data_IF_797764235184
#
_entry.id   IF_797764235184
#
_cell.length_a   1.000
_cell.length_b   1.000
_cell.length_c   1.000
_cell.angle_alpha   90.00
_cell.angle_beta   90.00
_cell.angle_gamma   90.00
#
_symmetry.space_group_name_H-M   'P 1'
#
loop_
_entity.id
_entity.type
_entity.pdbx_description
1 polymer ?
#
# COMPACT_ATOMS: atom_id res chain seq x y z
N UNK A 1 23.87 -24.64 -14.17
CA UNK A 1 23.28 -23.83 -15.35
C UNK A 1 22.42 -22.75 -15.28
N UNK A 2 21.77 -22.06 -16.50
CA UNK A 2 20.86 -20.56 -16.48
C UNK A 2 19.79 -21.20 -16.69
N UNK A 3 18.82 -20.85 -15.85
CA UNK A 3 17.28 -21.02 -15.68
C UNK A 3 16.57 -19.96 -15.97
N UNK A 4 15.87 -19.60 -17.12
CA UNK A 4 14.71 -18.39 -17.70
C UNK A 4 13.74 -18.11 -17.20
N UNK A 5 13.02 -17.35 -16.42
CA UNK A 5 11.42 -17.26 -16.33
C UNK A 5 11.10 -16.07 -17.66
N UNK A 6 9.87 -16.71 -17.85
CA UNK A 6 9.40 -15.37 -18.90
C UNK A 6 8.64 -14.93 -17.82
N UNK A 7 8.29 -13.74 -18.08
CA UNK A 7 7.50 -12.32 -17.70
C UNK A 7 6.88 -12.07 -18.77
N UNK A 8 5.25 -12.31 -19.25
CA UNK A 8 4.45 -11.91 -19.35
C UNK A 8 3.45 -10.73 -19.13
N UNK A 9 3.39 -10.65 -17.74
CA UNK A 9 2.47 -9.57 -17.23
C UNK A 9 3.28 -9.15 -16.04
N UNK A 10 2.69 -8.04 -15.48
CA UNK A 10 2.89 -7.45 -14.35
C UNK A 10 1.85 -6.85 -13.16
N UNK A 11 0.87 -7.54 -13.08
CA UNK A 11 -0.39 -7.38 -12.62
C UNK A 11 -0.16 -8.11 -10.95
N UNK A 12 -1.30 -7.63 -10.33
CA UNK A 12 -1.62 -8.47 -9.10
C UNK A 12 -0.86 -10.19 -8.83
N UNK A 13 -1.55 -10.84 -9.61
CA UNK A 13 -1.60 -12.35 -9.13
C UNK A 13 -0.26 -13.02 -10.03
N UNK A 14 0.31 -12.25 -11.26
CA UNK A 14 0.95 -12.80 -11.70
C UNK A 14 2.67 -12.07 -11.20
N UNK A 15 2.38 -11.03 -10.42
CA UNK A 15 3.38 -10.76 -9.71
C UNK A 15 3.63 -11.65 -8.65
N UNK A 16 2.94 -11.61 -7.70
CA UNK A 16 3.06 -12.75 -6.70
C UNK A 16 3.69 -13.95 -6.95
N UNK A 17 3.27 -14.36 -8.10
CA UNK A 17 3.24 -15.81 -8.59
C UNK A 17 4.65 -15.55 -9.48
N UNK A 18 5.22 -15.11 -9.99
CA UNK A 18 6.58 -15.15 -10.38
C UNK A 18 7.37 -14.73 -9.01
N UNK A 19 6.94 -14.26 -7.89
CA UNK A 19 7.89 -13.76 -6.84
C UNK A 19 8.05 -15.10 -5.93
N UNK A 20 6.94 -16.35 -5.73
CA UNK A 20 7.02 -17.52 -5.02
C UNK A 20 8.06 -18.61 -6.39
N UNK A 21 7.46 -18.24 -7.21
CA UNK A 21 8.51 -19.05 -8.28
C UNK A 21 9.69 -18.51 -8.36
N UNK A 22 9.93 -17.59 -8.24
CA UNK A 22 11.54 -17.38 -8.56
C UNK A 22 12.57 -17.87 -7.22
N UNK A 23 11.86 -17.69 -6.16
CA UNK A 23 11.87 -17.88 -4.21
C UNK A 23 12.30 -19.81 -4.33
N UNK A 24 11.03 -20.30 -5.23
CA UNK A 24 11.13 -21.85 -5.25
C UNK A 24 12.61 -22.29 -5.72
N UNK A 25 12.52 -21.64 -7.27
CA UNK A 25 13.71 -21.71 -8.02
C UNK A 25 15.53 -21.87 -7.21
N UNK A 26 15.43 -21.04 -6.18
CA UNK A 26 16.48 -20.35 -5.21
C UNK A 26 16.66 -21.25 -3.93
N UNK A 27 15.40 -21.45 -3.85
CA UNK A 27 15.84 -22.98 -2.64
C UNK A 27 16.03 -23.92 -3.14
N UNK A 28 15.67 -24.60 -4.51
CA UNK A 28 16.33 -26.09 -5.11
C UNK A 28 17.30 -25.92 -5.79
N UNK A 29 17.94 -24.80 -5.13
CA UNK A 29 19.48 -24.57 -5.37
C UNK A 29 20.17 -23.71 -7.26
N UNK A 30 19.00 -23.05 -7.48
CA UNK A 30 19.22 -22.29 -8.84
C UNK A 30 19.86 -21.01 -8.23
N UNK A 31 21.25 -20.78 -9.14
CA UNK A 31 21.90 -19.78 -8.99
C UNK A 31 22.01 -18.80 -10.02
N UNK A 32 21.87 -18.98 -11.40
CA UNK A 32 21.55 -18.22 -12.57
C UNK A 32 19.89 -18.08 -13.02
N UNK A 33 19.28 -17.01 -12.60
CA UNK A 33 18.14 -16.95 -13.05
C UNK A 33 18.39 -15.93 -13.97
N UNK A 34 17.61 -15.73 -15.32
CA UNK A 34 17.01 -14.77 -16.50
C UNK A 34 15.72 -14.24 -16.44
N UNK A 35 15.82 -13.17 -16.13
CA UNK A 35 14.41 -12.72 -16.43
C UNK A 35 13.86 -11.99 -17.84
N UNK A 36 12.96 -12.84 -18.72
CA UNK A 36 12.69 -12.71 -19.88
C UNK A 36 11.44 -11.82 -19.89
N UNK A 37 11.83 -10.71 -20.26
CA UNK A 37 10.30 -9.66 -20.57
C UNK A 37 9.90 -9.12 -22.10
N UNK A 38 10.73 -10.31 -23.00
CA UNK A 38 10.61 -9.95 -24.87
C UNK A 38 9.14 -9.90 -25.05
N UNK A 39 8.07 -10.43 -24.08
CA UNK A 39 6.92 -10.84 -24.29
C UNK A 39 6.12 -10.19 -23.10
N UNK A 40 6.54 -9.28 -22.40
CA UNK A 40 5.77 -8.38 -21.51
C UNK A 40 4.57 -7.57 -21.89
N UNK A 41 3.26 -7.90 -21.73
CA UNK A 41 2.42 -7.09 -21.73
C UNK A 41 2.03 -6.25 -20.91
N UNK A 42 0.58 -6.50 -19.83
CA UNK A 42 0.16 -5.54 -18.87
C UNK A 42 1.11 -5.63 -17.74
N UNK A 43 1.40 -3.82 -17.54
CA UNK A 43 1.94 -3.59 -16.01
C UNK A 43 1.35 -2.94 -15.47
N UNK A 44 0.70 -3.26 -14.10
CA UNK A 44 0.06 -2.48 -13.22
C UNK A 44 1.28 -1.94 -12.16
N UNK A 45 1.08 -1.14 -11.51
CA UNK A 45 1.78 -0.35 -10.58
C UNK A 45 2.15 -1.37 -9.40
N UNK A 46 1.44 -2.11 -9.14
CA UNK A 46 1.93 -3.32 -8.09
C UNK A 46 2.56 -4.00 -8.47
N UNK A 47 2.35 -4.83 -9.84
CA UNK A 47 3.58 -5.59 -10.25
C UNK A 47 5.00 -4.78 -10.48
N UNK A 48 5.19 -3.58 -10.43
CA UNK A 48 6.06 -2.97 -10.32
C UNK A 48 6.85 -2.98 -9.29
N UNK A 49 6.44 -2.30 -8.26
CA UNK A 49 7.09 -2.12 -7.05
C UNK A 49 6.83 -3.67 -6.61
N UNK A 50 5.96 -4.69 -6.06
CA UNK A 50 6.03 -5.65 -5.43
C UNK A 50 7.43 -6.61 -6.18
N UNK A 51 7.42 -6.84 -7.63
CA UNK A 51 8.19 -7.28 -7.88
C UNK A 51 9.80 -6.97 -8.33
N UNK A 52 9.55 -5.53 -8.54
CA UNK A 52 10.70 -4.96 -8.69
C UNK A 52 11.70 -4.92 -6.99
N UNK A 53 10.84 -4.91 -6.14
CA UNK A 53 11.62 -4.80 -4.77
C UNK A 53 12.07 -6.33 -4.28
N UNK A 54 10.99 -6.99 -4.60
CA UNK A 54 11.53 -8.77 -4.13
C UNK A 54 13.16 -8.54 -5.12
N UNK A 55 13.12 -8.64 -6.59
CA UNK A 55 14.05 -8.90 -7.22
C UNK A 55 15.00 -8.40 -7.23
N UNK A 56 15.14 -7.02 -6.32
CA UNK A 56 16.04 -5.94 -5.39
C UNK A 56 16.55 -7.37 -4.37
N UNK A 57 15.86 -7.30 -3.59
CA UNK A 57 16.23 -8.11 -2.18
C UNK A 57 16.97 -9.05 -2.41
N UNK A 58 16.65 -10.35 -3.56
CA UNK A 58 17.48 -11.27 -4.10
C UNK A 58 18.56 -11.19 -4.77
N UNK A 59 18.59 -9.95 -5.60
CA UNK A 59 19.79 -9.88 -6.16
C UNK A 59 20.79 -9.44 -5.45
N UNK A 60 20.85 -8.97 -3.80
CA UNK A 60 21.82 -9.07 -2.83
C UNK A 60 22.52 -9.89 -2.27
N UNK A 61 21.73 -11.12 -2.39
CA UNK A 61 22.10 -12.78 -2.22
C UNK A 61 23.77 -12.96 -3.07
N UNK A 62 24.59 -13.18 -2.25
CA UNK A 62 26.15 -13.13 -2.67
C UNK A 62 25.86 -14.37 -4.06
N UNK A 63 24.93 -15.61 -3.93
CA UNK A 63 25.17 -16.98 -4.67
C UNK A 63 24.58 -16.65 -5.76
N UNK A 64 23.83 -15.56 -6.19
CA UNK A 64 22.73 -15.29 -7.66
C UNK A 64 22.94 -14.46 -8.21
N UNK A 65 23.16 -14.81 -9.59
CA UNK A 65 23.27 -14.10 -10.65
C UNK A 65 21.65 -13.75 -11.57
N UNK A 66 21.73 -12.77 -11.41
CA UNK A 66 20.44 -12.09 -12.27
C UNK A 66 20.70 -11.48 -13.64
N UNK A 67 20.12 -11.78 -14.32
CA UNK A 67 19.81 -11.07 -15.64
C UNK A 67 18.80 -11.11 -16.42
N UNK A 68 18.80 -10.02 -17.08
CA UNK A 68 17.17 -9.75 -17.80
C UNK A 68 17.64 -9.59 -20.31
N UNK A 69 16.41 -10.25 -20.19
CA UNK A 69 16.21 -10.28 -21.53
C UNK A 69 15.05 -9.27 -22.36
N UNK A 70 15.27 -8.68 -23.22
CA UNK A 70 13.97 -7.72 -23.69
C UNK A 70 14.18 -7.48 -24.90
N UNK A 71 12.71 -6.63 -25.52
CA UNK A 71 12.79 -6.38 -27.12
C UNK A 71 12.38 -5.27 -26.69
N UNK A 72 12.95 -3.74 -26.85
CA UNK A 72 12.14 -2.39 -27.38
C UNK A 72 10.64 -2.29 -27.97
N UNK A 73 9.41 -2.67 -27.37
CA UNK A 73 8.67 -2.05 -27.53
C UNK A 73 8.14 -1.20 -26.51
N UNK A 74 6.30 -0.99 -26.55
CA UNK A 74 6.02 0.15 -25.71
C UNK A 74 5.64 -0.02 -23.85
N UNK A 75 5.49 -1.48 -24.31
CA UNK A 75 5.61 -2.19 -22.76
C UNK A 75 6.96 -1.78 -22.44
N UNK A 76 8.21 -2.35 -22.56
CA UNK A 76 9.03 -2.09 -21.97
C UNK A 76 9.61 -0.83 -22.13
N UNK A 77 9.17 0.55 -22.91
CA UNK A 77 9.42 1.74 -22.85
C UNK A 77 8.72 2.57 -21.49
N UNK A 78 7.73 1.47 -21.64
CA UNK A 78 6.81 2.41 -20.59
C UNK A 78 7.19 1.82 -18.43
N UNK A 79 7.81 0.49 -18.92
CA UNK A 79 8.96 -0.43 -18.05
C UNK A 79 9.76 0.39 -17.40
N UNK A 80 10.74 0.91 -18.30
CA UNK A 80 11.63 1.83 -17.77
C UNK A 80 11.56 3.12 -17.99
N UNK A 81 10.30 3.86 -18.04
CA UNK A 81 9.70 5.26 -17.62
C UNK A 81 9.69 5.11 -16.06
N UNK A 82 9.08 4.26 -15.86
CA UNK A 82 8.47 3.77 -14.33
C UNK A 82 9.30 3.43 -13.17
N UNK A 83 10.67 3.00 -13.53
CA UNK A 83 11.49 2.33 -12.90
C UNK A 83 11.73 0.85 -12.32
N UNK A 84 10.78 0.10 -13.11
CA UNK A 84 11.14 -1.13 -12.87
C UNK A 84 12.29 -1.75 -13.05
N UNK A 85 12.97 -1.82 -14.03
CA UNK A 85 14.48 -2.08 -14.12
C UNK A 85 15.46 -1.52 -13.34
N UNK A 86 15.53 -0.79 -13.15
CA UNK A 86 16.42 -0.25 -12.09
C UNK A 86 16.32 -0.21 -10.56
N UNK A 87 14.46 -0.21 -10.58
CA UNK A 87 14.47 -0.66 -9.21
C UNK A 87 14.85 -2.08 -8.63
N UNK A 88 14.75 -3.39 -10.11
CA UNK A 88 15.37 -4.52 -9.93
C UNK A 88 17.05 -4.46 -9.99
N UNK A 89 17.30 -3.42 -9.98
CA UNK A 89 18.85 -3.40 -10.25
C UNK A 89 19.46 -3.70 -11.23
N UNK A 90 18.85 -3.65 -12.42
CA UNK A 90 19.43 -3.48 -13.48
C UNK A 90 19.59 -1.80 -13.77
N UNK A 91 20.63 -1.22 -15.02
CA UNK A 91 21.40 -0.49 -15.19
C UNK A 91 20.40 -0.29 -16.67
N UNK A 92 18.66 0.16 -16.76
CA UNK A 92 18.25 0.08 -17.84
C UNK A 92 17.01 0.88 -17.70
N UNK A 93 16.91 2.47 -18.49
CA UNK A 93 15.88 3.14 -18.40
C UNK A 93 16.19 3.90 -17.35
N UNK A 94 14.87 4.81 -16.49
CA UNK A 94 15.23 6.42 -15.37
C UNK A 94 15.08 5.31 -14.13
N UNK A 95 16.24 5.82 -13.43
CA UNK A 95 15.84 5.54 -11.92
C UNK A 95 14.97 6.01 -11.08
N UNK A 96 14.61 5.45 -10.11
CA UNK A 96 13.25 5.60 -8.68
C UNK A 96 13.69 7.19 -8.74
N UNK A 97 12.59 8.04 -8.85
CA UNK A 97 12.92 9.53 -8.43
C UNK A 97 12.77 9.50 -6.78
N UNK A 98 13.64 10.75 -6.50
CA UNK A 98 13.46 11.57 -5.48
C UNK A 98 12.64 12.29 -4.66
N UNK A 99 11.99 13.26 -5.98
CA UNK A 99 10.81 13.75 -5.95
C UNK A 99 10.00 13.24 -6.79
N UNK A 100 8.72 14.11 -6.44
CA UNK A 100 7.38 14.04 -7.87
C UNK A 100 7.50 14.44 -8.81
N UNK A 101 6.97 14.12 -10.01
CA UNK A 101 6.45 15.04 -10.89
C UNK A 101 6.17 16.35 -10.72
N UNK A 102 6.97 17.23 -11.59
CA UNK A 102 6.53 18.58 -12.09
C UNK A 102 5.76 19.05 -12.18
N UNK A 103 5.03 18.32 -13.46
CA UNK A 103 4.18 18.08 -14.36
C UNK A 103 2.89 16.96 -14.05
N UNK A 104 1.91 17.55 -14.36
CA UNK A 104 0.78 16.37 -14.36
C UNK A 104 0.93 15.50 -15.20
N UNK A 105 0.45 14.28 -14.67
CA UNK A 105 0.47 13.13 -15.18
C UNK A 105 -0.23 11.90 -14.64
N UNK A 106 -0.78 10.88 -15.79
CA UNK A 106 -1.90 10.07 -14.80
C UNK A 106 -0.68 8.87 -14.74
N UNK A 107 0.00 9.01 -14.43
CA UNK A 107 1.12 8.18 -13.65
C UNK A 107 2.19 8.84 -12.81
N UNK A 108 2.18 8.19 -12.03
CA UNK A 108 3.65 8.16 -10.62
C UNK A 108 4.50 7.33 -10.57
N UNK A 109 5.62 7.48 -11.38
CA UNK A 109 6.40 6.69 -11.59
C UNK A 109 6.97 6.02 -10.39
N UNK A 110 8.05 4.74 -9.81
CA UNK A 110 8.96 4.72 -8.70
C UNK A 110 9.36 5.43 -8.08
N UNK A 111 8.50 6.61 -6.79
CA UNK A 111 9.26 7.64 -6.62
C UNK A 111 9.61 7.11 -4.72
N UNK A 112 10.99 7.87 -4.21
CA UNK A 112 11.27 7.20 -3.04
C UNK A 112 11.26 8.33 -2.49
N UNK A 113 10.80 8.49 -1.38
CA UNK A 113 10.35 9.66 -0.44
C UNK A 113 11.31 9.51 0.85
N UNK A 114 12.32 10.18 1.39
CA UNK A 114 12.96 10.30 2.82
C UNK A 114 12.06 10.81 3.71
N UNK A 115 12.04 9.77 4.48
CA UNK A 115 10.94 10.50 6.28
C UNK A 115 11.24 11.17 6.82
N UNK A 116 12.64 11.60 6.92
CA UNK A 116 13.42 13.02 7.62
C UNK A 116 13.17 14.15 6.59
N UNK A 117 13.33 14.14 5.34
CA UNK A 117 12.92 15.14 4.50
C UNK A 117 11.83 16.05 4.63
N UNK A 118 10.88 14.83 5.06
CA UNK A 118 9.24 15.72 5.44
C UNK A 118 9.55 16.15 6.88
N UNK A 119 9.86 15.47 7.51
CA UNK A 119 10.08 16.08 9.47
C UNK A 119 11.29 17.73 8.92
N UNK A 120 12.49 17.28 8.18
CA UNK A 120 13.04 18.45 7.81
C UNK A 120 12.02 20.26 7.49
N UNK A 121 11.55 19.94 6.34
CA UNK A 121 10.26 20.38 5.67
C UNK A 121 9.55 21.49 7.23
N UNK A 122 8.69 20.19 7.77
CA UNK A 122 8.01 20.56 8.68
C UNK A 122 9.16 21.63 9.86
N UNK A 123 10.14 21.41 9.96
CA UNK A 123 10.96 22.08 11.11
C UNK A 123 11.28 23.46 10.16
N UNK A 124 11.40 23.89 9.17
CA UNK A 124 11.75 25.08 8.51
C UNK A 124 10.57 25.48 8.06
N UNK A 125 9.77 25.28 7.84
CA UNK A 125 8.04 25.92 7.61
C UNK A 125 7.87 26.29 8.90
N UNK A 126 7.99 25.70 10.26
CA UNK A 126 7.13 25.78 11.93
C UNK A 126 6.06 25.30 11.38
N UNK A 127 6.02 24.12 10.88
CA UNK A 127 4.33 23.51 10.80
C UNK A 127 4.60 22.03 11.32
N UNK A 128 3.21 21.20 11.95
CA UNK A 128 3.15 19.76 11.98
C UNK A 128 3.71 19.05 10.95
N UNK A 129 4.67 18.04 11.04
CA UNK A 129 4.72 17.03 10.27
C UNK A 129 3.10 16.65 8.92
N UNK A 130 2.33 16.32 10.09
CA UNK A 130 0.94 16.16 9.48
C UNK A 130 0.74 16.98 8.29
N UNK A 131 0.61 18.51 8.80
CA UNK A 131 0.30 19.09 8.04
C UNK A 131 1.06 19.27 6.39
N UNK A 132 2.70 18.98 6.33
CA UNK A 132 3.84 18.58 5.42
C UNK A 132 2.91 17.51 4.64
N UNK A 133 2.28 16.06 5.68
CA UNK A 133 1.92 15.04 5.11
C UNK A 133 0.50 15.33 3.92
N UNK A 134 -0.21 16.08 4.45
CA UNK A 134 -1.92 17.44 3.99
C UNK A 134 -1.55 17.69 2.42
N UNK A 135 -0.81 18.72 2.69
CA UNK A 135 -0.29 19.30 1.50
C UNK A 135 0.25 18.52 0.73
N UNK A 136 1.64 17.21 0.85
CA UNK A 136 1.83 16.39 0.05
C UNK A 136 0.79 15.30 -0.69
N UNK A 137 0.02 14.93 0.09
CA UNK A 137 -0.98 14.00 -0.51
C UNK A 137 -2.23 15.02 -1.56
N UNK A 138 -2.01 16.11 -1.05
CA UNK A 138 -3.32 16.68 -1.82
C UNK A 138 -2.32 16.92 -3.26
N UNK A 139 -0.91 17.67 -2.99
CA UNK A 139 -0.22 17.64 -4.52
C UNK A 139 -0.14 16.25 -5.10
N UNK A 140 0.11 14.95 -4.19
CA UNK A 140 -0.02 13.98 -5.42
C UNK A 140 -1.59 13.65 -6.20
N UNK A 141 -2.80 14.11 -5.34
CA UNK A 141 -4.03 13.68 -5.82
C UNK A 141 -4.18 14.62 -7.47
N UNK A 142 -3.76 15.35 -7.05
CA UNK A 142 -4.04 16.67 -7.86
C UNK A 142 -3.11 15.84 -9.41
N UNK A 143 -1.60 15.63 -9.13
CA UNK A 143 -0.69 15.61 -10.01
C UNK A 143 -1.49 13.85 -11.23
N UNK A 144 -1.87 13.45 -9.73
CA UNK A 144 -2.00 11.76 -10.42
C UNK A 144 -3.66 11.83 -11.34
N UNK A 145 -4.41 13.29 -11.15
CA UNK A 145 -5.69 13.29 -11.61
C UNK A 145 -5.60 14.25 -13.13
N UNK A 146 -4.82 14.69 -13.10
CA UNK A 146 -4.54 16.25 -13.57
C UNK A 146 -5.81 16.92 -13.40
N UNK A 147 -6.71 17.03 -12.34
CA UNK A 147 -7.71 18.17 -11.56
C UNK A 147 -7.26 18.49 -10.55
N UNK A 148 -8.75 19.52 -10.29
CA UNK A 148 -8.20 20.34 -9.31
C UNK A 148 -9.63 20.61 -8.41
N UNK A 149 -9.93 20.43 -7.26
CA UNK A 149 -10.84 20.94 -6.15
C UNK A 149 -12.27 19.59 -7.09
N UNK A 150 -11.56 18.84 -7.23
CA UNK A 150 -13.28 17.59 -7.50
C UNK A 150 -13.06 16.47 -6.21
N UNK A 151 -14.00 15.91 -6.17
CA UNK A 151 -14.33 15.17 -5.01
C UNK A 151 -13.10 13.64 -4.80
N UNK A 152 -13.02 13.43 -6.76
CA UNK A 152 -11.87 12.34 -6.54
C UNK A 152 -10.56 12.78 -5.94
N UNK A 153 -10.63 14.29 -6.42
CA UNK A 153 -8.87 14.67 -5.22
C UNK A 153 -9.08 14.77 -4.04
N UNK A 154 -10.05 14.93 -3.37
CA UNK A 154 -10.31 15.11 -1.85
C UNK A 154 -10.14 13.64 -1.49
N UNK A 155 -10.72 12.75 -2.72
CA UNK A 155 -10.66 11.00 -1.84
C UNK A 155 -9.30 10.82 -1.93
N UNK A 156 -8.50 10.95 -2.89
CA UNK A 156 -7.21 10.63 -3.09
C UNK A 156 -6.74 10.81 -2.05
N UNK A 157 -7.03 11.99 -1.78
CA UNK A 157 -5.85 13.07 -1.04
C UNK A 157 -6.06 12.68 0.32
N UNK A 158 -7.55 11.93 0.63
CA UNK A 158 -7.46 11.19 1.99
C UNK A 158 -7.05 10.49 2.10
N UNK A 159 -6.77 9.20 1.02
CA UNK A 159 -6.30 7.95 1.22
C UNK A 159 -5.13 8.33 1.17
N UNK A 160 -3.82 9.13 0.13
CA UNK A 160 -2.50 9.31 0.17
C UNK A 160 -2.42 9.58 1.66
N UNK A 161 -3.12 11.22 2.43
CA UNK A 161 -2.67 11.06 3.47
C UNK A 161 -2.73 10.30 4.93
N UNK A 162 -3.47 9.19 4.27
CA UNK A 162 -3.70 8.12 5.77
C UNK A 162 -2.67 7.48 5.64
N UNK A 163 -2.33 6.59 4.66
CA UNK A 163 -1.23 5.70 3.91
C UNK A 163 0.15 6.60 4.30
N UNK A 164 0.73 7.89 4.03
CA UNK A 164 1.70 8.06 4.23
C UNK A 164 1.64 8.12 5.58
N UNK A 165 0.96 9.30 6.29
CA UNK A 165 0.90 9.11 7.94
C UNK A 165 0.94 8.07 8.54
N UNK A 166 0.40 6.57 8.30
CA UNK A 166 0.90 5.59 8.88
C UNK A 166 2.10 4.87 8.66
N UNK A 167 2.85 5.36 7.25
CA UNK A 167 4.55 4.65 7.42
C UNK A 167 4.99 6.05 8.24
N UNK A 168 4.89 7.41 8.60
CA UNK A 168 5.99 8.38 9.24
C UNK A 168 5.68 8.08 10.51
N UNK A 169 4.40 7.55 11.24
CA UNK A 169 4.09 7.38 12.47
C UNK A 169 4.36 5.87 12.87
N UNK A 170 4.55 5.10 12.89
CA UNK A 170 4.21 3.53 13.11
C UNK A 170 5.62 2.67 12.03
N UNK A 171 5.90 2.60 10.80
CA UNK A 171 7.30 2.00 10.20
C UNK A 171 8.20 2.17 10.65
N UNK A 172 8.30 2.90 11.33
CA UNK A 172 10.21 3.48 11.87
C UNK A 172 10.99 3.25 10.38
N UNK A 173 10.62 3.30 8.85
CA UNK A 173 11.46 3.26 7.59
C UNK A 173 11.64 4.80 8.10
N UNK A 174 13.25 4.71 7.23
CA UNK A 174 13.49 5.80 6.73
C UNK A 174 13.05 6.05 5.40
N UNK A 175 12.04 5.36 4.60
CA UNK A 175 12.09 5.90 3.04
C UNK A 175 10.90 4.77 2.81
N UNK A 176 9.94 5.67 2.20
CA UNK A 176 8.51 5.52 1.69
C UNK A 176 8.72 5.48 -0.14
N UNK A 177 8.00 4.50 -0.73
CA UNK A 177 8.33 4.53 -2.03
C UNK A 177 6.82 4.00 -2.35
N UNK A 178 6.57 5.07 -3.80
CA UNK A 178 4.90 5.14 -4.18
C UNK A 178 5.14 4.61 -5.54
N UNK A 179 4.64 4.25 -6.34
CA UNK A 179 3.50 3.90 -7.08
C UNK A 179 2.50 4.67 -8.06
N UNK A 180 1.86 5.13 -8.57
CA UNK A 180 0.53 5.06 -8.88
C UNK A 180 0.17 5.35 -10.23
N UNK A 181 -0.91 5.13 -10.93
CA UNK A 181 -1.74 5.20 -11.94
C UNK A 181 -3.27 5.65 -11.84
N UNK A 182 -3.41 6.54 -12.91
CA UNK A 182 -4.85 6.75 -12.94
C UNK A 182 -5.32 6.19 -14.17
N UNK A 183 -6.37 5.49 -14.95
CA UNK A 183 -6.41 5.21 -15.90
C UNK A 183 -8.40 6.06 -16.35
N UNK A 184 -8.23 6.94 -16.43
CA UNK A 184 -9.67 7.69 -16.82
C UNK A 184 -10.71 7.05 -17.64
N UNK A 185 -10.14 6.16 -18.96
CA UNK A 185 -11.09 5.25 -19.62
C UNK A 185 -11.34 4.08 -19.10
N UNK A 186 -11.04 3.47 -18.57
CA UNK A 186 -10.84 2.16 -17.50
C UNK A 186 -11.74 2.72 -15.88
N UNK A 187 -11.91 4.53 -16.04
CA UNK A 187 -12.38 4.71 -14.39
C UNK A 187 -11.73 4.47 -13.47
N UNK A 188 -10.49 4.24 -13.33
CA UNK A 188 -9.68 3.26 -12.19
C UNK A 188 -8.34 3.97 -12.07
N UNK A 189 -8.20 4.51 -10.37
CA UNK A 189 -6.94 4.74 -10.34
C UNK A 189 -6.06 3.37 -8.98
N UNK A 190 -4.68 3.12 -9.41
CA UNK A 190 -4.27 2.57 -8.55
C UNK A 190 -3.47 3.27 -7.62
N UNK A 191 -2.88 3.05 -6.67
CA UNK A 191 -2.11 3.44 -5.39
C UNK A 191 -1.31 2.60 -5.06
N UNK A 192 -0.06 2.60 -5.18
CA UNK A 192 0.81 1.18 -4.12
C UNK A 192 2.02 2.11 -3.45
N UNK A 193 2.03 1.96 -1.99
CA UNK A 193 3.09 2.31 -1.17
C UNK A 193 3.20 1.02 -0.58
N UNK A 194 5.02 1.21 -0.28
CA UNK A 194 5.62 0.22 0.70
C UNK A 194 6.74 0.67 1.29
N UNK A 195 6.81 0.23 2.74
CA UNK A 195 7.95 0.49 3.08
C UNK A 195 8.83 -0.40 3.72
N UNK A 196 10.16 -0.30 4.03
CA UNK A 196 11.11 -1.38 4.54
C UNK A 196 10.82 -0.87 6.02
N UNK A 197 10.32 -0.98 7.04
CA UNK A 197 10.25 -0.93 8.21
C UNK A 197 10.01 -2.46 8.99
N UNK A 198 9.58 -1.94 10.75
CA UNK A 198 9.55 -2.70 11.54
C UNK A 198 8.03 -3.82 10.81
N UNK A 199 7.53 -3.32 10.42
CA UNK A 199 6.03 -3.81 9.96
C UNK A 199 4.71 -4.02 10.73
N UNK A 200 3.42 -4.36 10.48
CA UNK A 200 2.49 -4.21 10.94
C UNK A 200 2.12 -5.26 12.61
N UNK A 201 3.12 -6.34 12.53
CA UNK A 201 2.85 -7.05 13.84
C UNK A 201 3.82 -6.41 15.13
N UNK A 202 5.05 -6.26 14.46
CA UNK A 202 5.48 -5.51 15.91
C UNK A 202 5.33 -4.50 16.09
N UNK A 203 4.74 -3.40 14.55
CA UNK A 203 4.32 -1.93 15.39
C UNK A 203 3.29 -2.26 16.51
N UNK A 204 2.16 -2.57 15.90
CA UNK A 204 0.97 -3.47 17.02
C UNK A 204 1.37 -3.60 18.61
N UNK A 205 2.12 -4.89 18.50
CA UNK A 205 2.98 -4.93 20.06
C UNK A 205 3.51 -4.50 20.29
N UNK A 206 3.87 -2.69 20.24
CA UNK A 206 4.75 -1.89 20.82
C UNK A 206 3.20 -1.24 21.93
N UNK A 207 2.13 -1.55 21.83
CA UNK A 207 1.04 -0.94 22.41
C UNK A 207 0.41 -2.02 23.64
N UNK A 208 1.56 -1.78 24.73
CA UNK A 208 0.74 -2.79 25.80
C UNK A 208 -0.78 -2.87 26.23
N UNK A 209 -1.58 -2.09 25.58
CA UNK A 209 -2.69 -2.35 25.90
C UNK A 209 -3.91 -3.12 25.08
N UNK A 210 -3.17 -3.43 24.06
CA UNK A 210 -3.64 -4.99 23.05
C UNK A 210 -3.03 -6.07 23.87
N UNK A 211 -4.06 -7.34 22.79
CA UNK A 211 -3.31 -8.76 23.11
C UNK A 211 -2.20 -8.35 22.49
N UNK A 212 -1.19 -9.80 22.97
CA UNK A 212 0.11 -10.01 22.22
C UNK A 212 -0.33 -10.63 20.98
N UNK A 213 -0.44 -10.27 19.97
CA UNK A 213 -0.54 -10.45 18.68
C UNK A 213 0.54 -11.65 18.26
N UNK A 214 0.29 -12.91 18.24
CA UNK A 214 1.18 -14.13 17.64
C UNK A 214 1.66 -13.73 16.51
N UNK A 215 0.92 -14.09 15.35
CA UNK A 215 0.94 -13.83 14.19
C UNK A 215 0.77 -12.92 12.92
N UNK A 216 1.27 -12.54 11.64
CA UNK A 216 0.99 -11.80 11.00
C UNK A 216 -0.56 -11.65 9.95
N UNK A 217 -1.09 -12.42 10.45
CA UNK A 217 -2.74 -12.55 9.86
C UNK A 217 -3.17 -11.73 10.60
N UNK A 218 -3.49 -12.07 12.21
CA UNK A 218 -3.60 -11.55 13.05
C UNK A 218 -3.87 -10.05 13.12
N UNK A 219 -1.98 -9.55 12.76
CA UNK A 219 -2.11 -8.23 13.18
C UNK A 219 -2.51 -7.37 12.15
N UNK A 220 -2.69 -7.98 11.04
CA UNK A 220 -3.46 -7.34 9.89
C UNK A 220 -5.32 -7.69 9.73
N UNK A 221 -5.47 -8.17 10.40
CA UNK A 221 -7.06 -8.07 10.87
C UNK A 221 -6.86 -6.99 11.56
N UNK A 222 -6.49 -7.14 12.81
CA UNK A 222 -6.34 -5.94 13.59
C UNK A 222 -6.33 -4.68 13.40
N UNK A 223 -5.12 -4.22 12.40
CA UNK A 223 -4.85 -3.37 11.88
C UNK A 223 -5.56 -2.89 11.17
N UNK A 224 -6.67 -3.58 10.23
CA UNK A 224 -7.93 -2.74 9.72
C UNK A 224 -9.07 -2.54 10.44
N UNK A 225 -9.32 -3.00 11.54
CA UNK A 225 -10.05 -2.58 12.59
C UNK A 225 -10.54 -1.11 13.09
N UNK A 226 -11.36 -0.56 13.28
CA UNK A 226 -11.38 1.40 13.64
C UNK A 226 -10.88 1.22 15.11
N UNK A 227 -10.21 2.39 15.74
CA UNK A 227 -9.46 2.62 17.12
C UNK A 227 -8.22 1.49 17.03
N UNK A 228 -7.66 0.62 16.35
CA UNK A 228 -6.38 -0.06 16.70
C UNK A 228 -5.30 0.52 16.04
N UNK A 229 -4.82 0.91 16.72
CA UNK A 229 -3.50 1.17 16.24
C UNK A 229 -2.38 1.25 17.38
N UNK A 230 -1.17 1.76 17.01
CA UNK A 230 0.27 1.01 18.18
C UNK A 230 0.40 2.76 19.05
N UNK A 231 -0.28 3.58 18.78
CA UNK A 231 -0.03 4.91 19.67
C UNK A 231 -1.69 4.87 20.38
N UNK A 232 -2.46 3.88 20.64
CA UNK A 232 -4.12 4.01 20.94
C UNK A 232 -4.43 3.10 21.96
N UNK A 233 -4.34 4.19 22.56
CA UNK A 233 -4.62 2.96 24.23
C UNK A 233 -6.49 2.22 24.00
N UNK A 234 -6.27 1.24 23.78
CA UNK A 234 -7.65 0.02 23.86
C UNK A 234 -8.38 0.29 24.93
N UNK A 235 -9.56 0.05 24.97
CA UNK A 235 -10.31 -0.02 25.98
C UNK A 235 -10.72 1.25 26.53
N UNK A 236 -10.72 2.08 26.34
CA UNK A 236 -10.72 3.27 27.05
C UNK A 236 -11.80 4.27 26.05
N UNK A 237 -12.86 4.78 26.54
CA UNK A 237 -14.04 5.90 25.83
C UNK A 237 -13.29 7.01 25.42
N UNK A 238 -13.06 7.10 24.19
CA UNK A 238 -12.45 8.19 23.44
C UNK A 238 -13.81 9.36 23.18
N UNK A 239 -13.89 10.46 23.51
CA UNK A 239 -14.53 11.48 23.94
C UNK A 239 -14.77 11.89 22.02
N UNK A 240 -16.06 12.02 21.73
CA UNK A 240 -16.46 13.09 20.44
C UNK A 240 -16.25 14.08 20.67
N UNK A 241 -14.86 14.72 19.82
CA UNK A 241 -14.53 15.97 20.10
C UNK A 241 -13.76 16.25 18.52
N UNK A 242 -14.52 16.72 17.84
CA UNK A 242 -14.08 17.70 16.11
C UNK A 242 -13.49 16.65 15.75
N UNK A 243 -13.02 17.23 14.44
CA UNK A 243 -12.90 16.27 13.20
C UNK A 243 -11.22 16.20 12.70
N UNK A 244 -10.38 16.84 14.25
CA UNK A 244 -9.42 16.36 14.58
C UNK A 244 -8.78 15.19 15.47
N UNK A 245 -10.44 14.55 15.79
CA UNK A 245 -10.07 13.36 16.34
C UNK A 245 -9.64 12.60 15.43
N UNK A 246 -9.92 12.51 14.29
CA UNK A 246 -9.74 11.54 12.89
C UNK A 246 -7.64 11.47 13.40
N UNK A 247 -7.48 12.19 13.15
CA UNK A 247 -5.96 12.97 13.17
C UNK A 247 -5.26 11.51 14.10
N UNK A 248 -5.54 11.47 15.29
CA UNK A 248 -4.89 10.35 16.04
C UNK A 248 -5.17 9.16 16.92
N UNK A 249 -6.34 8.83 15.94
CA UNK A 249 -8.01 7.55 16.96
C UNK A 249 -7.36 6.14 15.70
N UNK A 250 -6.13 6.32 14.94
CA UNK A 250 -6.52 4.27 14.64
C UNK A 250 -7.24 4.35 13.28
N UNK A 251 -8.11 5.32 12.76
CA UNK A 251 -9.29 5.18 11.42
C UNK A 251 -8.79 5.22 10.64
N UNK A 252 -7.92 5.79 10.07
CA UNK A 252 -7.22 6.06 9.11
C UNK A 252 -7.41 4.98 8.09
N UNK A 253 -6.65 3.74 8.23
CA UNK A 253 -6.76 2.25 7.82
C UNK A 253 -8.09 1.64 7.34
N UNK A 254 -8.60 1.69 8.91
CA UNK A 254 -10.11 1.25 8.55
C UNK A 254 -10.60 2.33 7.00
N UNK A 255 -10.79 3.15 7.11
CA UNK A 255 -11.32 4.11 6.02
C UNK A 255 -10.87 3.83 4.75
N UNK A 256 -9.78 3.83 4.52
CA UNK A 256 -8.85 3.53 3.97
C UNK A 256 -9.48 2.18 2.74
N UNK A 257 -9.36 1.26 3.70
CA UNK A 257 -9.54 -0.47 3.06
C UNK A 257 -11.28 -0.25 2.66
N UNK A 258 -11.97 0.82 3.66
CA UNK A 258 -13.19 0.68 3.12
C UNK A 258 -13.94 1.46 1.83
N UNK A 259 -13.14 2.58 1.59
CA UNK A 259 -12.99 3.37 0.36
C UNK A 259 -12.89 2.36 -1.10
N UNK A 260 -11.96 1.38 -0.69
CA UNK A 260 -11.26 0.60 -1.85
C UNK A 260 -11.93 -0.65 -2.21
N UNK A 261 -13.43 -0.76 -1.08
CA UNK A 261 -14.43 -1.56 -1.32
C UNK A 261 -15.13 -1.34 -2.30
N UNK A 262 -15.48 -0.05 -2.31
CA UNK A 262 -16.72 0.87 -3.25
C UNK A 262 -16.48 0.00 -4.52
N UNK A 263 -16.02 -1.18 -5.27
CA UNK A 263 -16.14 -1.65 -6.33
C UNK A 263 -14.66 -1.51 -6.75
N UNK A 264 -13.80 -1.57 -5.64
CA UNK A 264 -12.27 -1.63 -6.19
C UNK A 264 -11.67 -3.11 -5.48
N UNK A 265 -10.61 -2.88 -5.31
CA UNK A 265 -9.54 -3.64 -4.95
C UNK A 265 -8.42 -3.43 -4.06
N UNK A 266 -8.26 -3.80 -2.03
CA UNK A 266 -7.44 -3.40 -1.00
C UNK A 266 -6.72 -4.31 -0.87
N UNK A 267 -5.56 -4.27 -0.85
CA UNK A 267 -4.07 -5.59 -0.38
C UNK A 267 -3.58 -4.80 0.08
N UNK A 268 -3.15 -5.18 1.75
CA UNK A 268 -2.23 -5.19 2.65
C UNK A 268 -1.49 -6.26 2.60
N UNK A 269 -0.11 -6.77 3.12
CA UNK A 269 1.00 -7.34 3.61
C UNK A 269 1.93 -6.47 4.09
N UNK A 270 2.49 -7.27 5.32
CA UNK A 270 3.64 -7.50 5.83
C UNK A 270 4.07 -9.10 6.61
N UNK A 271 5.15 -9.16 6.73
CA UNK A 271 6.15 -10.06 7.47
C UNK A 271 5.48 -11.21 5.93
N UNK A 272 5.09 -12.37 6.44
CA UNK A 272 4.20 -13.97 5.90
C UNK A 272 3.18 -13.60 5.48
N UNK A 273 2.42 -12.89 5.79
CA UNK A 273 0.66 -12.90 5.18
C UNK A 273 0.54 -11.73 4.50
N UNK A 274 -0.23 -11.74 3.82
CA UNK A 274 -1.01 -10.65 2.95
C UNK A 274 -2.64 -11.37 2.86
N UNK A 275 -3.15 -9.86 2.79
CA UNK A 275 -4.40 -9.35 2.89
C UNK A 275 -4.99 -8.77 2.23
N UNK A 276 -6.06 -9.44 1.16
CA UNK A 276 -6.91 -9.02 -0.21
C UNK A 276 -8.64 -8.75 0.30
N UNK A 277 -8.68 -7.62 -0.79
CA UNK A 277 -10.29 -7.86 -0.27
C UNK A 277 -11.02 -6.86 -1.65
N UNK A 278 -11.73 -7.81 -2.42
CA UNK A 278 -12.37 -7.56 -3.76
C UNK A 278 -13.54 -7.51 -3.47
N UNK A 279 -13.76 -6.42 -3.46
CA UNK A 279 -15.55 -6.01 -3.38
C UNK A 279 -15.65 -6.32 -1.74
N UNK A 280 -16.59 -7.60 -1.37
CA UNK A 280 -16.59 -7.79 -0.05
C UNK A 280 -16.26 -9.38 -0.03
N UNK A 281 -15.36 -10.04 -0.74
CA UNK A 281 -14.76 -11.50 -0.66
C UNK A 281 -13.37 -10.68 -0.10
N UNK A 282 -13.15 -11.92 1.08
CA UNK A 282 -11.65 -11.80 1.43
C UNK A 282 -10.81 -12.84 1.00
N UNK A 283 -9.42 -12.42 0.86
CA UNK A 283 -8.69 -13.59 0.58
C UNK A 283 -7.28 -13.00 1.19
N UNK A 284 -6.78 -14.48 2.00
CA UNK A 284 -5.59 -14.88 2.08
C UNK A 284 -4.22 -15.27 1.24
N UNK A 285 -3.01 -14.08 1.27
CA UNK A 285 -1.69 -14.58 0.55
C UNK A 285 -1.15 -14.79 1.16
N UNK A 286 -0.44 -15.96 0.98
CA UNK A 286 1.52 -15.74 1.58
C UNK A 286 2.29 -15.05 0.75
N UNK A 287 3.02 -14.40 1.78
CA UNK A 287 3.91 -13.30 0.97
C UNK A 287 5.06 -13.53 1.88
N UNK A 288 6.48 -12.94 1.83
CA UNK A 288 7.00 -12.74 1.93
C UNK A 288 7.92 -11.40 2.23
N UNK A 289 7.60 -10.05 2.84
CA UNK A 289 7.95 -8.90 2.83
C UNK A 289 8.52 -8.33 4.51
N UNK A 290 9.57 -7.67 4.03
CA UNK A 290 10.24 -6.86 5.17
C UNK A 290 9.88 -5.26 5.08
N UNK A 291 8.95 -5.45 6.32
CA UNK A 291 8.31 -3.85 6.24
C UNK A 291 6.90 -4.36 5.78
N UNK A 292 5.84 -3.33 4.88
CA UNK A 292 4.80 -3.15 5.05
C UNK A 292 4.32 -2.68 2.96
N UNK A 293 3.43 -2.97 2.17
CA UNK A 293 2.96 -3.01 1.31
C UNK A 293 1.45 -3.00 1.64
N UNK A 294 1.12 -1.62 0.81
CA UNK A 294 -0.03 -1.37 0.54
C UNK A 294 -0.54 -0.97 -1.23
N UNK A 295 -1.62 -1.75 -1.32
CA UNK A 295 -1.92 -1.44 -2.93
C UNK A 295 -3.62 -1.33 -2.47
N UNK A 296 -3.95 -0.01 -3.57
CA UNK A 296 -5.58 0.22 -3.29
C UNK A 296 -5.61 0.49 -4.96
N UNK A 297 -7.25 -0.02 -5.35
CA UNK A 297 -7.65 -0.16 -6.43
C UNK A 297 -9.35 0.69 -6.21
N UNK A 298 -9.50 2.31 -6.95
CA UNK A 298 -10.26 3.27 -6.78
C UNK A 298 -10.99 2.87 -7.91
N UNK A 299 -12.55 2.67 -7.87
CA UNK A 299 -13.14 2.67 -9.46
C UNK A 299 -13.38 4.50 -8.94
N UNK A 300 -13.74 5.23 -10.30
CA UNK A 300 -13.63 6.29 -10.43
C UNK A 300 -14.90 6.90 -10.65
N UNK A 301 -15.74 6.38 -10.78
CA UNK A 301 -17.10 6.65 -11.59
C UNK A 301 -18.49 6.37 -10.21
N UNK A 302 -17.63 6.14 -8.85
CA UNK A 302 -18.63 5.60 -7.98
C UNK A 302 -18.41 7.22 -6.96
N UNK A 303 -17.37 7.98 -6.94
CA UNK A 303 -17.24 9.07 -6.55
C UNK A 303 -18.16 10.16 -5.71
N UNK A 304 -18.99 10.10 -6.49
CA UNK A 304 -20.32 10.73 -6.11
C UNK A 304 -20.78 10.27 -5.01
N UNK A 305 -20.97 9.15 -5.01
CA UNK A 305 -21.44 8.02 -3.82
C UNK A 305 -20.45 7.93 -2.79
N UNK A 306 -19.61 8.62 -2.49
CA UNK A 306 -18.25 8.31 -1.76
C UNK A 306 -17.95 9.31 -0.92
N UNK A 307 -18.68 10.62 -1.02
CA UNK A 307 -18.66 11.71 0.12
C UNK A 307 -19.45 11.05 1.14
N UNK A 308 -20.70 10.61 0.92
CA UNK A 308 -22.16 10.17 1.56
C UNK A 308 -21.67 9.16 2.41
N UNK A 309 -21.39 7.97 1.37
CA UNK A 309 -20.53 6.95 1.81
C UNK A 309 -19.39 7.06 3.07
N UNK A 310 -18.58 8.05 2.96
CA UNK A 310 -17.89 8.52 4.16
C UNK A 310 -18.20 8.58 5.08
N UNK A 311 -19.14 9.34 5.16
CA UNK A 311 -20.38 9.77 5.91
C UNK A 311 -21.10 8.59 7.09
N UNK A 312 -21.19 7.44 6.39
CA UNK A 312 -21.46 6.14 6.50
C UNK A 312 -20.68 5.03 7.46
N UNK A 313 -19.47 5.21 6.29
CA UNK A 313 -18.48 4.41 7.11
C UNK A 313 -17.55 5.01 8.30
N UNK A 314 -17.61 6.49 8.69
CA UNK A 314 -17.43 7.13 9.58
C UNK A 314 -18.35 6.81 10.88
N UNK A 315 -19.67 6.87 10.72
CA UNK A 315 -20.80 6.46 11.68
C UNK A 315 -20.58 5.33 12.15
N UNK A 316 -20.25 4.00 11.14
CA UNK A 316 -20.37 1.99 10.86
C UNK A 316 -18.82 2.18 11.95
N UNK A 317 -18.21 3.32 11.49
CA UNK A 317 -16.38 2.86 12.38
C UNK A 317 -16.79 3.07 13.86
N UNK A 318 -17.44 4.22 13.86
CA UNK A 318 -17.64 4.81 15.45
C UNK A 318 -17.87 3.51 15.74
N UNK A 319 -19.46 3.12 15.49
CA UNK A 319 -20.15 2.39 16.09
C UNK A 319 -19.64 0.97 16.73
N UNK A 320 -18.69 0.30 15.82
CA UNK A 320 -18.25 -0.48 16.03
C UNK A 320 -16.37 -0.52 17.02
N UNK A 321 -16.25 0.79 17.14
CA UNK A 321 -14.73 0.98 17.88
C UNK A 321 -15.33 1.13 19.20
N UNK A 322 -16.82 1.41 19.54
CA UNK A 322 -17.91 1.18 20.47
C UNK A 322 -18.21 -0.02 21.42
N UNK A 323 -18.37 -0.76 20.40
CA UNK A 323 -18.33 -2.19 20.67
C UNK A 323 -17.37 -2.55 21.50
N UNK A 324 -16.22 -2.71 20.14
CA UNK A 324 -14.66 -3.01 20.99
C UNK A 324 -14.00 -2.92 22.35
N UNK A 325 -14.57 -1.76 22.51
CA UNK A 325 -14.17 -1.05 24.39
C UNK A 325 -14.98 -1.89 24.95
N UNK A 326 -16.13 -2.94 25.03
CA UNK A 326 -17.15 -3.32 25.56
C UNK A 326 -16.41 -4.89 25.59
N UNK A 327 -15.62 -5.57 25.00
CA UNK A 327 -14.86 -6.71 24.46
C UNK A 327 -13.51 -6.85 24.63
N UNK A 328 -13.36 -7.82 24.52
CA UNK A 328 -11.69 -8.30 24.74
C UNK A 328 -11.75 -9.03 23.49
N UNK A 329 -10.98 -8.03 22.51
CA UNK A 329 -11.04 -8.71 21.12
C UNK A 329 -9.84 -9.80 20.63
N UNK A 330 -9.98 -10.80 20.38
CA UNK A 330 -9.41 -11.91 19.87
C UNK A 330 -9.31 -11.93 18.03
N UNK A 331 -7.96 -12.43 17.49
CA UNK A 331 -7.73 -12.58 16.62
C UNK A 331 -8.92 -13.20 15.81
N UNK A 332 -9.78 -13.96 15.79
CA UNK A 332 -10.93 -14.67 15.17
C UNK A 332 -12.14 -13.67 14.69
N UNK A 333 -12.77 -13.58 16.02
CA UNK A 333 -13.68 -11.81 16.62
C UNK A 333 -13.44 -10.97 15.36
N UNK A 334 -11.68 -10.57 15.48
CA UNK A 334 -11.48 -8.68 14.29
C UNK A 334 -11.60 -9.12 13.06
N UNK A 335 -11.46 -10.85 12.46
CA UNK A 335 -11.78 -11.00 11.26
C UNK A 335 -12.92 -10.98 10.64
N UNK A 336 -13.70 -11.84 12.03
CA UNK A 336 -15.43 -11.93 11.67
C UNK A 336 -16.22 -10.38 11.79
N UNK A 337 -15.41 -9.37 12.19
CA UNK A 337 -15.98 -8.14 12.35
C UNK A 337 -16.13 -7.11 11.11
N UNK A 338 -14.94 -7.93 10.64
CA UNK A 338 -14.19 -7.06 9.19
C UNK A 338 -15.24 -7.55 8.53
N UNK A 339 -15.51 -9.09 8.19
CA UNK A 339 -16.51 -9.62 7.08
C UNK A 339 -17.91 -9.43 6.91
N UNK A 340 -18.45 -8.90 8.98
CA UNK A 340 -19.99 -8.72 8.82
C UNK A 340 -20.11 -7.32 8.28
N UNK A 341 -19.21 -6.08 8.77
CA UNK A 341 -19.42 -5.04 8.07
C UNK A 341 -19.11 -4.49 6.94
N UNK A 342 -18.57 -5.10 6.00
CA UNK A 342 -18.35 -5.41 4.41
C UNK A 342 -19.71 -5.31 3.89
N UNK A 343 -20.24 -6.59 4.56
CA UNK A 343 -21.77 -7.24 4.10
C UNK A 343 -22.91 -6.11 3.50
N UNK A 344 -22.67 -5.08 4.84
CA UNK A 344 -23.96 -4.22 5.40
C UNK A 344 -23.97 -3.07 4.56
N UNK A 345 -23.46 -2.81 3.25
CA UNK A 345 -23.19 -1.87 2.43
C UNK A 345 -23.81 -2.08 0.70
N UNK A 346 -24.10 -3.16 0.56
CA UNK A 346 -24.97 -3.79 -0.80
C UNK A 346 -26.08 -3.49 -0.43
#
# INVERSE_FOLDING_TARGET
>A
MKTTLEILSLTFDTSLSYCENIRDMIVEGTKKIELDFRKLGTIEPFGIVYFSNFVKTFSRLRDIELSCIYHDNEGISYAKHMGLFQNCGFDIGKPPREEFPTKEASHIPITIVDVENLRQEARDTYEQVGQIVENYSERLAKLLTSQKDTTLVDTLTFCFREIIRNVVEHSKAPKITFCAQYWPYLRKAEIVVLDRGQGIRNSLNENSTLPDIGTDKDALNFALLPSISSKVAYGKKQKRKSDDFWKNSGFGLYMTHRIAGMGGDFFIASGKHGLQWIKDEKKDHKVRLKGTILRMVIQTDNISELQETLGKFRTDGFALAQELTKMEIEPSTASLMLSKHRSDVC
#
